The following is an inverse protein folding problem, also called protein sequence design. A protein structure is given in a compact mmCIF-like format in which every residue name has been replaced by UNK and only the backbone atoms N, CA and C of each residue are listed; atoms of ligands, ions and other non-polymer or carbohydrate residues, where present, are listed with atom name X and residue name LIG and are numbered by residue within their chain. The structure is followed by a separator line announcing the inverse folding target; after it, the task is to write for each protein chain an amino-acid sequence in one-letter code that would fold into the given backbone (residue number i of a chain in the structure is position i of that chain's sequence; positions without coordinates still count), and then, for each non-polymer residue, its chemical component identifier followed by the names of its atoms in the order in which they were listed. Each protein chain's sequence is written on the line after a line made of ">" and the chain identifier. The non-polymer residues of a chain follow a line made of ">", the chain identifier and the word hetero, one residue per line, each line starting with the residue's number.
data_IF_218111250083
#
_entry.id   IF_218111250083
#
_cell.length_a   1.000
_cell.length_b   1.000
_cell.length_c   1.000
_cell.angle_alpha   90.00
_cell.angle_beta   90.00
_cell.angle_gamma   90.00
#
_symmetry.space_group_name_H-M   'P 1'
#
loop_
_entity.id
_entity.type
_entity.pdbx_description
1 polymer ?
#
# COMPACT_ATOMS: atom_id res chain seq x y z
N UNK A 1 26.07 -2.79 -4.31
CA UNK A 1 24.50 -2.61 -3.89
C UNK A 1 24.71 -1.71 -2.94
N UNK A 2 24.00 -0.46 -3.12
CA UNK A 2 24.40 0.96 -2.08
C UNK A 2 23.54 0.28 -0.75
N UNK A 3 24.29 0.54 -0.19
CA UNK A 3 23.59 0.20 1.61
C UNK A 3 22.25 1.68 1.56
N UNK A 4 20.85 0.78 1.52
CA UNK A 4 19.66 1.29 1.55
C UNK A 4 19.90 2.55 2.79
N UNK A 5 20.94 1.64 3.86
CA UNK A 5 20.52 2.36 5.25
C UNK A 5 21.61 3.09 5.66
N UNK A 6 22.96 3.60 4.30
CA UNK A 6 23.24 4.73 4.23
C UNK A 6 22.90 6.15 4.33
N UNK A 7 21.46 6.11 3.57
CA UNK A 7 20.95 7.04 2.97
C UNK A 7 20.12 8.07 3.85
N UNK A 8 19.95 7.34 5.55
CA UNK A 8 19.34 8.10 7.01
C UNK A 8 19.57 7.68 7.55
N UNK A 9 20.26 8.85 8.41
CA UNK A 9 21.29 8.50 9.51
C UNK A 9 19.37 8.59 11.15
N UNK A 10 19.76 7.80 11.48
CA UNK A 10 18.75 7.66 12.66
C UNK A 10 18.12 8.77 13.41
N UNK A 11 19.83 10.00 13.52
CA UNK A 11 19.53 10.71 14.15
C UNK A 11 19.03 11.90 13.30
N UNK A 12 19.08 11.90 12.08
CA UNK A 12 18.22 13.18 11.06
C UNK A 12 16.99 12.93 11.22
N UNK A 13 16.41 11.53 11.44
CA UNK A 13 14.89 11.65 11.68
C UNK A 13 14.53 12.36 13.11
N UNK A 14 15.13 12.18 14.11
CA UNK A 14 14.79 12.81 15.27
C UNK A 14 14.42 14.07 15.25
N UNK A 15 14.87 14.88 14.44
CA UNK A 15 14.47 16.45 14.31
C UNK A 15 13.13 16.39 13.84
N UNK A 16 12.46 15.70 13.01
CA UNK A 16 11.32 15.60 12.86
C UNK A 16 10.14 15.67 13.43
N UNK A 17 9.17 16.87 13.43
CA UNK A 17 8.38 16.46 14.58
C UNK A 17 7.36 15.06 14.73
N UNK A 18 6.78 15.32 15.93
CA UNK A 18 6.55 13.76 16.41
C UNK A 18 5.97 12.82 15.71
N UNK A 19 4.70 13.25 14.80
CA UNK A 19 4.13 12.83 13.99
C UNK A 19 4.99 12.04 12.91
N UNK A 20 6.01 12.49 12.20
CA UNK A 20 6.06 12.25 11.27
C UNK A 20 7.08 11.49 11.52
N UNK A 21 7.91 11.67 12.90
CA UNK A 21 8.81 10.87 13.33
C UNK A 21 8.43 9.30 13.66
N UNK A 22 7.32 9.27 13.80
CA UNK A 22 7.36 8.06 14.26
C UNK A 22 6.92 7.14 13.12
N UNK A 23 5.54 8.17 12.21
CA UNK A 23 5.83 7.32 10.61
C UNK A 23 7.29 7.21 9.96
N UNK A 24 8.14 7.68 10.07
CA UNK A 24 9.35 7.52 9.69
C UNK A 24 10.37 6.59 10.25
N UNK A 25 10.20 5.77 11.35
CA UNK A 25 10.92 4.85 12.60
C UNK A 25 10.15 3.43 12.04
N UNK A 26 8.53 3.81 11.80
CA UNK A 26 7.60 2.47 11.28
C UNK A 26 7.98 2.34 9.88
N UNK A 27 8.16 3.28 8.66
CA UNK A 27 8.51 2.99 7.72
C UNK A 27 10.10 2.32 7.74
N UNK A 28 11.24 2.64 8.29
CA UNK A 28 12.52 2.49 8.26
C UNK A 28 12.36 0.56 9.02
N UNK A 29 11.40 0.44 10.22
CA UNK A 29 11.54 -0.58 10.93
C UNK A 29 10.93 -1.79 9.58
N UNK A 30 10.05 -1.49 8.90
CA UNK A 30 9.87 -1.87 7.77
C UNK A 30 10.56 -2.86 6.97
N UNK A 31 11.07 -1.41 6.28
CA UNK A 31 12.63 -1.82 5.14
C UNK A 31 13.08 -2.64 5.60
N UNK A 32 13.97 -2.41 7.50
CA UNK A 32 14.59 -3.68 8.16
C UNK A 32 14.10 -4.87 8.12
N UNK A 33 12.89 -4.98 8.71
CA UNK A 33 12.06 -6.38 8.80
C UNK A 33 12.58 -7.12 7.00
N UNK A 34 12.25 -6.63 5.89
CA UNK A 34 11.99 -7.12 4.53
C UNK A 34 13.94 -7.28 4.04
N UNK A 35 14.55 -6.62 4.80
CA UNK A 35 15.90 -6.84 4.59
C UNK A 35 16.82 -7.93 5.09
N UNK A 36 15.79 -8.47 6.32
CA UNK A 36 16.82 -9.44 7.50
C UNK A 36 17.75 -8.63 8.27
N UNK A 37 17.22 -7.25 8.40
CA UNK A 37 18.50 -6.18 9.48
C UNK A 37 17.49 -5.91 10.78
N UNK A 38 18.36 -5.33 11.38
CA UNK A 38 17.28 -5.50 12.89
C UNK A 38 16.62 -4.27 13.07
N UNK A 39 15.12 -4.90 12.86
CA UNK A 39 13.84 -3.81 13.06
C UNK A 39 13.83 -3.56 14.35
N UNK A 40 14.07 -4.00 15.07
CA UNK A 40 13.04 -3.69 17.12
C UNK A 40 13.95 -2.71 17.29
N UNK A 41 15.14 -2.18 17.18
CA UNK A 41 15.80 -0.69 17.54
C UNK A 41 15.16 0.58 16.63
N UNK A 42 14.78 0.37 15.38
CA UNK A 42 14.09 1.28 14.54
C UNK A 42 12.64 1.23 15.49
N UNK A 43 11.44 0.09 15.16
CA UNK A 43 10.21 -0.01 15.77
C UNK A 43 10.35 0.75 17.47
N UNK A 44 11.35 0.06 18.36
CA UNK A 44 11.36 0.77 19.77
C UNK A 44 11.51 2.08 19.88
N UNK A 45 11.60 2.82 18.53
CA UNK A 45 11.46 4.46 18.77
C UNK A 45 9.99 4.87 18.11
N UNK A 46 9.12 4.33 17.85
CA UNK A 46 7.69 4.51 17.67
C UNK A 46 6.98 4.67 18.84
N UNK A 47 6.57 5.56 18.86
CA UNK A 47 5.55 6.15 20.08
C UNK A 47 4.07 5.65 19.90
N UNK A 48 3.80 6.17 18.61
CA UNK A 48 1.98 5.54 18.90
C UNK A 48 1.95 4.45 18.42
N UNK A 49 0.95 3.88 19.45
CA UNK A 49 0.58 2.52 19.74
C UNK A 49 0.29 1.85 18.40
N UNK A 50 -0.77 2.74 17.76
CA UNK A 50 -1.24 2.15 16.42
C UNK A 50 -0.15 1.65 15.35
N UNK A 51 0.74 2.27 14.84
CA UNK A 51 1.73 2.40 13.98
C UNK A 51 3.12 1.33 14.81
N UNK A 52 3.15 1.45 15.78
CA UNK A 52 3.48 0.19 16.84
C UNK A 52 2.61 -1.19 16.54
N UNK A 53 1.94 -1.14 16.62
CA UNK A 53 1.28 -2.49 16.75
C UNK A 53 0.46 -2.91 15.26
N UNK A 54 0.45 -2.21 13.97
CA UNK A 54 0.55 -2.30 12.84
C UNK A 54 1.49 -2.74 12.00
N UNK A 55 2.89 -2.39 12.24
CA UNK A 55 4.10 -2.63 11.78
C UNK A 55 4.57 -4.17 12.49
N UNK A 56 4.68 -3.96 13.96
CA UNK A 56 4.85 -5.79 14.86
C UNK A 56 4.04 -6.51 14.19
N UNK A 57 2.77 -6.44 14.04
CA UNK A 57 1.83 -7.33 13.20
C UNK A 57 2.56 -7.89 11.82
N UNK A 58 3.48 -7.18 11.19
CA UNK A 58 3.91 -7.57 9.78
C UNK A 58 5.01 -8.34 9.78
N UNK A 59 6.02 -8.18 10.91
CA UNK A 59 7.09 -8.71 11.17
C UNK A 59 7.28 -10.41 11.01
N UNK A 60 6.44 -11.05 11.54
CA UNK A 60 6.98 -12.84 11.28
C UNK A 60 6.61 -12.63 10.08
N UNK A 61 6.12 -12.52 8.87
CA UNK A 61 6.41 -12.44 7.37
C UNK A 61 8.13 -12.54 7.09
N UNK A 62 8.56 -11.73 7.86
CA UNK A 62 10.16 -11.89 7.64
C UNK A 62 11.08 -12.62 8.73
N UNK A 63 10.44 -12.41 9.96
CA UNK A 63 11.09 -13.28 11.03
C UNK A 63 10.10 -14.06 11.82
N UNK A 64 9.72 -15.57 11.44
CA UNK A 64 8.88 -16.20 11.49
C UNK A 64 9.09 -16.98 12.79
N UNK A 65 9.85 -16.74 13.84
CA UNK A 65 10.62 -17.09 14.78
C UNK A 65 9.68 -16.23 15.95
N UNK A 66 9.75 -15.08 15.78
CA UNK A 66 9.12 -13.80 16.30
C UNK A 66 7.77 -13.85 16.62
N UNK A 67 7.21 -14.90 15.86
CA UNK A 67 5.26 -15.14 15.53
C UNK A 67 4.59 -15.20 17.07
N UNK A 68 5.08 -15.68 18.00
CA UNK A 68 4.39 -16.00 19.44
C UNK A 68 4.90 -14.65 19.85
N UNK A 69 5.64 -14.34 20.19
CA UNK A 69 6.11 -12.19 20.80
C UNK A 69 4.88 -11.58 20.54
N UNK A 70 5.27 -11.85 18.93
CA UNK A 70 4.45 -10.73 18.17
C UNK A 70 2.84 -10.69 18.75
N UNK A 71 2.68 -12.20 18.47
CA UNK A 71 0.72 -12.21 18.83
C UNK A 71 0.75 -11.79 20.02
N UNK A 72 1.78 -11.87 20.99
CA UNK A 72 1.18 -11.44 22.56
C UNK A 72 1.62 -9.88 22.60
N UNK A 73 2.66 -9.31 22.06
CA UNK A 73 2.40 -7.74 22.36
C UNK A 73 1.29 -7.02 21.62
N UNK A 74 1.05 -7.58 20.35
CA UNK A 74 0.01 -6.79 19.71
C UNK A 74 -1.25 -7.09 20.39
N UNK A 75 -1.96 -8.34 21.12
CA UNK A 75 -2.51 -8.13 21.44
C UNK A 75 -2.78 -7.79 22.83
N UNK A 76 -1.66 -7.20 23.29
CA UNK A 76 -1.29 -6.19 24.89
C UNK A 76 -1.88 -4.84 24.46
N UNK A 77 -1.39 -4.32 22.71
CA UNK A 77 -1.71 -2.84 22.56
C UNK A 77 -3.12 -2.40 22.12
N UNK A 78 -3.76 -3.69 21.60
CA UNK A 78 -5.09 -3.71 21.26
C UNK A 78 -6.00 -3.08 22.03
N UNK A 79 -6.24 -3.06 23.45
CA UNK A 79 -7.15 -2.30 24.48
C UNK A 79 -7.08 -1.03 23.89
N UNK A 80 -5.71 -0.20 24.21
CA UNK A 80 -5.72 0.99 23.93
C UNK A 80 -5.66 1.52 22.58
N UNK A 81 -6.20 0.61 21.81
CA UNK A 81 -6.26 1.46 20.38
C UNK A 81 -7.96 1.73 20.25
N UNK A 82 -7.84 2.73 19.25
CA UNK A 82 -9.28 3.50 18.69
C UNK A 82 -9.66 2.08 17.77
N UNK A 83 -10.86 2.15 17.73
CA UNK A 83 -12.39 0.81 16.92
C UNK A 83 -11.27 0.63 15.67
N UNK A 84 -11.16 1.98 14.83
CA UNK A 84 -10.63 1.35 13.10
C UNK A 84 -9.29 1.30 13.41
N UNK A 85 -8.28 1.50 14.66
CA UNK A 85 -6.47 1.38 14.25
C UNK A 85 -6.74 -0.11 14.80
N UNK A 86 -7.68 -1.01 16.21
CA UNK A 86 -7.82 -2.65 16.19
C UNK A 86 -8.26 -3.46 15.09
N UNK A 87 -9.18 -2.47 14.31
CA UNK A 87 -9.61 -3.33 13.25
C UNK A 87 -8.21 -3.63 11.58
N UNK A 88 -7.55 -2.83 11.82
CA UNK A 88 -6.39 -2.62 10.76
C UNK A 88 -4.81 -3.35 11.37
N UNK A 89 -5.09 -3.47 12.58
CA UNK A 89 -4.00 -4.21 13.64
C UNK A 89 -4.19 -5.98 13.33
N UNK A 90 -5.82 -5.81 14.22
CA UNK A 90 -5.87 -7.29 14.10
C UNK A 90 -5.63 -7.73 12.34
N UNK A 91 -6.66 -6.85 12.14
CA UNK A 91 -6.20 -7.47 10.23
C UNK A 91 -5.20 -8.12 9.86
N UNK A 92 -3.88 -6.90 10.07
CA UNK A 92 -2.68 -7.22 9.32
C UNK A 92 -2.11 -8.11 9.83
N UNK A 93 -2.71 -8.81 11.43
CA UNK A 93 -2.03 -10.00 12.05
C UNK A 93 -2.52 -10.90 11.64
N UNK A 94 -3.89 -10.93 11.25
CA UNK A 94 -4.71 -12.04 11.04
C UNK A 94 -4.08 -12.97 9.43
N UNK A 95 -3.65 -11.46 8.67
CA UNK A 95 -2.93 -11.99 7.41
C UNK A 95 -1.50 -12.70 7.46
N UNK A 96 -1.22 -12.24 8.22
CA UNK A 96 0.60 -12.35 8.37
C UNK A 96 0.22 -14.21 9.37
N UNK A 97 -0.72 -14.37 9.72
CA UNK A 97 -0.68 -15.59 10.66
C UNK A 97 -0.90 -16.75 9.66
N UNK A 98 -1.98 -16.24 8.86
CA UNK A 98 -2.38 -16.95 7.83
C UNK A 98 -1.35 -17.45 6.55
N UNK A 99 -0.77 -15.86 6.34
CA UNK A 99 0.44 -16.38 5.27
C UNK A 99 1.61 -17.44 5.60
N UNK A 100 1.98 -17.63 6.70
CA UNK A 100 2.74 -18.42 7.39
C UNK A 100 2.53 -19.61 7.71
N UNK A 101 1.01 -19.97 7.36
CA UNK A 101 0.34 -21.32 7.37
C UNK A 101 -0.01 -21.84 9.23
N UNK A 102 -0.13 -20.59 10.16
CA UNK A 102 0.20 -20.74 11.50
C UNK A 102 -1.24 -20.70 11.51
N UNK A 103 -2.04 -21.84 12.31
CA UNK A 103 -3.56 -21.85 12.56
C UNK A 103 -3.65 -20.60 13.52
N UNK A 104 -5.24 -20.18 13.59
CA UNK A 104 -5.83 -19.05 13.83
C UNK A 104 -5.86 -17.76 13.69
N UNK A 105 -5.47 -17.91 12.53
CA UNK A 105 -6.26 -16.26 11.77
C UNK A 105 -7.43 -16.06 11.84
N UNK A 106 -8.44 -16.84 11.69
CA UNK A 106 -10.18 -16.88 11.93
C UNK A 106 -9.99 -16.23 13.35
N UNK A 107 -9.56 -16.55 14.41
CA UNK A 107 -9.98 -15.62 15.76
C UNK A 107 -9.60 -13.64 15.49
N UNK A 108 -8.66 -13.99 15.01
CA UNK A 108 -8.03 -12.51 14.84
C UNK A 108 -8.93 -11.94 13.64
N UNK A 109 -9.79 -12.29 12.84
CA UNK A 109 -10.24 -12.01 11.71
C UNK A 109 -11.67 -11.75 12.51
N UNK A 110 -12.18 -12.65 13.29
CA UNK A 110 -13.31 -12.53 13.87
C UNK A 110 -13.49 -11.29 15.43
N UNK A 111 -11.93 -11.29 16.15
CA UNK A 111 -11.76 -9.93 16.77
C UNK A 111 -12.02 -8.68 16.17
N UNK A 112 -11.58 -8.93 14.78
CA UNK A 112 -11.24 -7.08 13.83
C UNK A 112 -12.77 -7.34 13.28
N UNK A 113 -13.51 -8.29 13.04
CA UNK A 113 -14.73 -7.72 12.93
C UNK A 113 -15.88 -7.50 13.79
N UNK A 114 -15.46 -7.69 14.34
CA UNK A 114 -16.44 -7.05 16.09
C UNK A 114 -16.21 -5.47 16.33
N UNK A 115 -15.03 -4.78 15.96
CA UNK A 115 -14.49 -3.69 16.14
C UNK A 115 -15.17 -2.96 14.97
N UNK A 116 -15.56 -3.90 13.72
CA UNK A 116 -16.21 -3.40 12.67
C UNK A 116 -17.29 -2.41 12.36
N UNK A 117 -18.36 -2.98 13.33
CA UNK A 117 -19.62 -2.10 13.52
C UNK A 117 -19.59 -0.89 13.49
N UNK A 118 -18.55 0.07 14.41
CA UNK A 118 -18.96 1.86 14.72
C UNK A 118 -17.69 2.31 13.51
N UNK A 119 -17.04 1.68 12.65
CA UNK A 119 -15.95 1.97 11.61
C UNK A 119 -16.29 2.79 10.70
N UNK A 120 -16.15 3.43 9.67
CA UNK A 120 -16.30 4.18 8.66
C UNK A 120 -15.72 3.25 7.18
N UNK A 121 -16.09 3.76 6.14
CA UNK A 121 -15.41 3.16 5.16
C UNK A 121 -13.81 2.33 5.15
N UNK A 122 -13.19 3.09 5.52
CA UNK A 122 -11.55 2.96 5.81
C UNK A 122 -11.54 1.83 6.05
N UNK A 123 -12.22 1.51 7.77
CA UNK A 123 -12.34 0.26 8.45
C UNK A 123 -12.78 -1.23 7.63
N UNK A 124 -13.68 -0.76 7.33
CA UNK A 124 -14.59 -1.92 6.62
C UNK A 124 -13.89 -2.27 5.22
N UNK A 125 -13.45 -1.66 4.46
CA UNK A 125 -12.28 -1.98 3.16
C UNK A 125 -11.01 -2.57 3.42
N UNK A 126 -10.71 -1.71 4.97
CA UNK A 126 -9.13 -2.61 5.34
C UNK A 126 -9.89 -3.94 5.94
N UNK A 127 -11.01 -4.49 6.80
CA UNK A 127 -11.39 -5.88 6.94
C UNK A 127 -11.65 -6.43 5.62
N UNK A 128 -12.39 -5.99 4.53
CA UNK A 128 -12.89 -7.06 3.24
C UNK A 128 -11.63 -7.50 2.80
N UNK A 129 -10.34 -6.40 2.28
CA UNK A 129 -8.97 -6.78 2.00
C UNK A 129 -8.69 -8.28 2.67
N UNK A 130 -8.75 -8.47 4.24
CA UNK A 130 -8.09 -9.05 5.10
C UNK A 130 -9.09 -10.50 5.04
N UNK A 131 -10.33 -10.50 4.82
CA UNK A 131 -11.37 -11.66 4.91
C UNK A 131 -10.35 -12.34 3.30
N UNK A 132 -10.42 -11.39 2.24
CA UNK A 132 -9.64 -12.05 0.97
C UNK A 132 -8.38 -12.86 1.18
N UNK A 133 -7.31 -11.60 2.08
CA UNK A 133 -6.19 -12.30 1.67
C UNK A 133 -6.16 -13.42 2.42
N UNK A 134 -7.12 -13.92 3.63
CA UNK A 134 -7.14 -15.09 4.47
C UNK A 134 -8.44 -16.18 3.82
N UNK A 135 -8.58 -16.09 2.41
CA UNK A 135 -8.95 -17.04 1.71
C UNK A 135 -10.75 -16.79 1.90
N UNK A 136 -11.27 -15.77 3.13
CA UNK A 136 -12.44 -15.53 3.58
C UNK A 136 -13.52 -15.25 2.32
N UNK A 137 -13.16 -15.07 0.80
CA UNK A 137 -13.89 -14.03 -0.18
C UNK A 137 -15.26 -14.22 -0.15
N UNK A 138 -15.96 -14.97 0.29
CA UNK A 138 -17.47 -14.72 0.57
C UNK A 138 -17.62 -13.61 1.36
N UNK A 139 -16.99 -13.41 2.63
CA UNK A 139 -17.22 -12.43 4.07
C UNK A 139 -16.56 -11.03 3.18
N UNK A 140 -15.52 -11.31 2.74
CA UNK A 140 -14.97 -9.79 1.69
C UNK A 140 -16.19 -9.09 1.02
N UNK A 141 -16.39 -10.10 0.02
CA UNK A 141 -17.50 -9.94 -1.01
C UNK A 141 -19.08 -9.52 -0.33
N UNK A 142 -19.45 -10.08 0.85
CA UNK A 142 -20.72 -9.24 1.92
C UNK A 142 -20.29 -7.83 2.04
N UNK A 143 -19.21 -7.75 2.36
CA UNK A 143 -18.26 -6.10 3.33
C UNK A 143 -18.48 -5.54 1.81
N UNK A 144 -18.19 -5.97 1.11
CA UNK A 144 -18.14 -5.33 -0.55
C UNK A 144 -19.77 -4.44 -1.19
N UNK A 145 -20.68 -5.46 -0.84
CA UNK A 145 -22.15 -5.53 -1.46
C UNK A 145 -22.74 -4.48 0.07
N UNK A 146 -22.45 -4.23 1.09
CA UNK A 146 -22.43 -3.06 1.81
C UNK A 146 -22.39 -1.70 1.41
N UNK A 147 -21.76 -1.45 -0.03
CA UNK A 147 -21.20 -0.01 -0.72
C UNK A 147 -21.66 -0.11 -1.81
N UNK A 148 -21.86 1.34 -2.10
CA UNK A 148 -22.75 1.24 -3.80
C UNK A 148 -21.82 2.42 -4.13
N UNK A 149 -21.75 2.16 -5.49
CA UNK A 149 -20.93 2.66 -6.77
C UNK A 149 -19.24 2.48 -6.00
N UNK A 150 -18.81 3.48 -6.47
CA UNK A 150 -17.27 3.72 -6.24
C UNK A 150 -16.15 3.40 -5.26
N UNK A 151 -17.46 3.17 -4.12
CA UNK A 151 -16.62 2.29 -2.68
C UNK A 151 -17.14 0.81 -3.16
N UNK A 152 -18.12 0.16 -3.28
CA UNK A 152 -18.16 -1.06 -3.74
C UNK A 152 -17.44 -1.43 -4.76
N UNK A 153 -16.61 -0.82 -5.93
CA UNK A 153 -15.78 -1.32 -7.13
C UNK A 153 -14.65 -1.37 -6.41
N UNK A 154 -14.11 0.05 -5.34
CA UNK A 154 -12.99 -0.07 -4.93
C UNK A 154 -12.62 -1.43 -4.27
N UNK A 155 -13.54 -1.91 -3.47
CA UNK A 155 -13.26 -3.14 -2.41
C UNK A 155 -13.07 -3.83 -3.06
N UNK A 156 -13.82 -4.32 -4.05
CA UNK A 156 -13.97 -5.60 -5.23
C UNK A 156 -12.30 -5.55 -6.37
N UNK A 157 -12.14 -4.05 -6.61
CA UNK A 157 -10.79 -4.13 -7.22
C UNK A 157 -9.96 -4.85 -6.23
N UNK A 158 -9.87 -4.45 -5.19
CA UNK A 158 -8.15 -4.70 -4.26
C UNK A 158 -8.61 -6.56 -3.59
N UNK A 159 -10.31 -6.80 -3.60
CA UNK A 159 -10.61 -8.38 -3.24
C UNK A 159 -9.91 -8.98 -4.61
N UNK A 160 -9.93 -8.26 -5.49
CA UNK A 160 -9.99 -9.09 -6.64
C UNK A 160 -8.10 -9.40 -7.15
N UNK A 161 -7.62 -8.42 -6.89
CA UNK A 161 -5.90 -8.12 -6.31
C UNK A 161 -5.33 -9.27 -5.55
N UNK A 162 -6.21 -9.46 -4.58
CA UNK A 162 -5.30 -10.49 -3.87
C UNK A 162 -5.53 -11.91 -3.96
N UNK A 163 -6.67 -12.31 -4.95
CA UNK A 163 -6.87 -13.36 -5.43
C UNK A 163 -6.91 -13.50 -6.60
N UNK A 164 -5.59 -13.81 -7.21
CA UNK A 164 -5.17 -13.82 -8.41
C UNK A 164 -6.28 -14.94 -9.34
N UNK A 165 -6.34 -16.03 -8.74
CA UNK A 165 -6.59 -17.56 -8.95
C UNK A 165 -8.16 -16.99 -9.22
N UNK A 166 -8.52 -16.66 -8.65
CA UNK A 166 -10.39 -16.29 -8.60
C UNK A 166 -10.81 -15.49 -9.77
N UNK A 167 -10.85 -15.55 -11.28
CA UNK A 167 -11.14 -14.56 -12.70
C UNK A 167 -12.49 -13.97 -12.02
N UNK A 168 -13.65 -14.89 -11.29
CA UNK A 168 -15.23 -14.31 -11.19
C UNK A 168 -14.65 -12.86 -10.67
N UNK A 169 -13.75 -12.57 -9.75
CA UNK A 169 -13.64 -12.08 -8.83
C UNK A 169 -12.94 -10.47 -9.40
N UNK A 170 -12.29 -10.81 -10.57
CA UNK A 170 -11.96 -10.20 -11.48
C UNK A 170 -12.55 -9.50 -12.79
N UNK A 171 -13.90 -10.70 -13.16
CA UNK A 171 -14.60 -10.07 -14.27
C UNK A 171 -15.84 -9.10 -13.00
N UNK A 172 -16.07 -9.39 -12.24
CA UNK A 172 -16.73 -8.45 -11.43
C UNK A 172 -16.43 -7.36 -11.37
N UNK A 173 -15.37 -7.07 -10.79
CA UNK A 173 -14.62 -5.65 -10.48
C UNK A 173 -14.36 -5.33 -11.86
N UNK A 174 -14.19 -5.52 -12.80
CA UNK A 174 -14.11 -4.87 -14.50
C UNK A 174 -15.49 -4.58 -14.42
N UNK A 175 -16.48 -5.19 -14.28
CA UNK A 175 -17.96 -4.56 -14.43
C UNK A 175 -18.74 -3.63 -13.66
N UNK A 176 -17.97 -3.91 -12.43
CA UNK A 176 -18.31 -2.66 -11.36
C UNK A 176 -17.23 -1.23 -11.68
N UNK A 177 -16.36 -1.44 -12.24
CA UNK A 177 -15.70 -0.19 -12.65
C UNK A 177 -16.13 0.58 -14.18
N UNK A 178 -16.50 -0.29 -14.84
CA UNK A 178 -17.37 0.02 -15.82
C UNK A 178 -18.39 0.72 -15.74
N UNK A 179 -19.32 0.30 -14.68
CA UNK A 179 -20.36 1.39 -14.55
C UNK A 179 -20.78 2.14 -14.05
N UNK A 180 -19.35 2.81 -13.33
CA UNK A 180 -19.11 4.14 -12.74
C UNK A 180 -19.68 5.40 -13.23
N UNK A 181 -20.05 6.13 -13.59
CA UNK A 181 -20.34 7.69 -14.14
C UNK A 181 -19.48 8.45 -13.81
N UNK A 182 -18.29 8.63 -12.69
CA UNK A 182 -17.08 9.02 -12.61
C UNK A 182 -15.94 8.24 -13.45
N UNK A 183 -15.48 8.96 -14.36
CA UNK A 183 -14.37 9.10 -15.49
C UNK A 183 -13.35 8.94 -14.92
N UNK A 184 -12.32 10.21 -13.87
CA UNK A 184 -11.70 9.74 -13.01
C UNK A 184 -11.43 9.05 -12.00
N UNK A 185 -12.30 8.47 -11.66
CA UNK A 185 -12.15 7.37 -11.01
C UNK A 185 -12.09 5.82 -11.44
N UNK A 186 -12.76 5.73 -12.76
CA UNK A 186 -13.10 4.52 -13.63
C UNK A 186 -11.51 4.71 -14.00
N UNK A 187 -11.14 5.14 -14.51
CA UNK A 187 -9.37 5.27 -14.57
C UNK A 187 -8.53 4.79 -13.28
N UNK A 188 -8.36 5.58 -12.10
CA UNK A 188 -7.68 4.97 -11.59
C UNK A 188 -7.95 3.43 -11.07
N UNK A 189 -9.05 2.79 -10.97
CA UNK A 189 -9.29 1.69 -10.65
C UNK A 189 -9.35 0.95 -11.81
N UNK A 190 -9.33 1.01 -12.61
CA UNK A 190 -8.55 0.19 -14.11
C UNK A 190 -7.49 -0.07 -13.85
N UNK A 191 -6.63 1.61 -13.77
CA UNK A 191 -5.17 1.52 -13.73
C UNK A 191 -4.72 0.42 -12.86
N UNK A 192 -5.07 0.49 -11.54
CA UNK A 192 -4.74 -0.38 -10.40
C UNK A 192 -5.44 -1.68 -10.66
N UNK A 193 -6.54 -2.21 -11.29
CA UNK A 193 -6.99 -3.68 -11.90
C UNK A 193 -6.05 -4.23 -13.01
N UNK A 194 -5.22 -3.01 -13.48
CA UNK A 194 -4.47 -3.71 -14.74
C UNK A 194 -3.01 -4.62 -13.91
N UNK A 195 -2.63 -4.76 -12.76
CA UNK A 195 -1.99 -5.48 -11.77
C UNK A 195 -2.24 -6.57 -11.38
N UNK A 196 -3.60 -7.01 -12.27
CA UNK A 196 -3.75 -8.23 -11.76
C UNK A 196 -3.12 -9.18 -13.02
N UNK A 197 -2.29 -10.36 -12.52
CA UNK A 197 -1.60 -11.32 -13.75
C UNK A 197 -2.55 -11.11 -15.24
N UNK A 198 -3.72 -11.71 -15.08
CA UNK A 198 -4.65 -11.96 -16.27
C UNK A 198 -5.63 -10.90 -16.83
N UNK A 199 -4.99 -9.69 -16.39
CA UNK A 199 -6.17 -8.50 -16.60
C UNK A 199 -6.49 -8.31 -17.97
N UNK A 200 -5.46 -8.86 -19.22
CA UNK A 200 -5.65 -8.18 -20.30
C UNK A 200 -6.06 -9.91 -21.01
N UNK A 201 -6.45 -10.42 -20.38
CA UNK A 201 -7.26 -11.89 -21.01
C UNK A 201 -8.56 -12.02 -21.63
N UNK A 202 -8.88 -10.17 -22.37
CA UNK A 202 -9.82 -9.79 -22.66
C UNK A 202 -11.32 -9.74 -21.59
N UNK A 203 -11.07 -9.42 -20.33
CA UNK A 203 -12.03 -9.18 -19.09
C UNK A 203 -11.99 -7.69 -19.00
N UNK A 204 -10.56 -7.14 -18.97
CA UNK A 204 -10.36 -5.46 -18.97
C UNK A 204 -10.68 -4.57 -19.90
N UNK A 205 -10.48 -3.17 -19.42
CA UNK A 205 -10.02 -2.30 -20.49
C UNK A 205 -8.76 -2.12 -20.99
N UNK A 206 -8.07 -2.19 -21.99
CA UNK A 206 -7.37 -1.99 -22.86
C UNK A 206 -6.12 -0.49 -22.18
N UNK A 207 -4.63 -1.36 -21.09
CA UNK A 207 -4.23 -0.37 -21.00
C UNK A 207 -3.76 1.21 -21.33
N UNK A 208 -4.00 0.83 -22.94
CA UNK A 208 -3.06 1.66 -23.81
C UNK A 208 -4.42 2.71 -23.57
N UNK A 209 -5.80 2.52 -23.49
CA UNK A 209 -6.74 2.94 -23.61
C UNK A 209 -7.31 4.04 -21.93
N UNK A 210 -6.47 3.21 -21.00
CA UNK A 210 -6.36 4.14 -19.61
C UNK A 210 -5.35 5.49 -20.11
N UNK A 211 -4.23 4.91 -20.37
CA UNK A 211 -2.96 6.08 -20.29
C UNK A 211 -3.64 7.24 -20.80
N UNK A 212 -4.29 6.91 -22.54
CA UNK A 212 -4.72 7.96 -23.05
C UNK A 212 -5.94 8.88 -22.32
N UNK A 213 -6.83 8.41 -21.58
CA UNK A 213 -7.70 9.25 -21.25
C UNK A 213 -7.36 10.05 -19.40
N UNK A 214 -5.90 9.68 -19.53
CA UNK A 214 -5.27 10.42 -17.96
C UNK A 214 -5.22 11.57 -18.09
N UNK A 215 -6.19 12.84 -17.01
CA UNK A 215 -6.12 13.95 -17.48
C UNK A 215 -4.68 14.82 -17.02
N UNK A 216 -4.00 15.32 -18.36
CA UNK A 216 -2.84 15.49 -18.63
C UNK A 216 -1.87 16.93 -17.84
N UNK A 217 -2.65 17.09 -16.24
CA UNK A 217 -2.43 18.12 -15.00
C UNK A 217 -2.64 19.52 -15.61
N UNK A 218 -3.99 19.49 -16.15
CA UNK A 218 -4.42 21.13 -15.99
C UNK A 218 -4.78 21.15 -14.62
N UNK A 219 -4.62 20.88 -13.88
CA UNK A 219 -4.70 21.25 -12.29
C UNK A 219 -3.93 20.26 -11.46
N UNK A 220 -3.48 20.96 -10.29
CA UNK A 220 -3.39 19.75 -9.08
C UNK A 220 -4.12 18.73 -9.31
N UNK A 221 -5.31 18.68 -8.68
CA UNK A 221 -5.81 17.26 -8.65
C UNK A 221 -5.48 16.56 -10.22
N UNK A 222 -5.43 17.08 -11.08
CA UNK A 222 -4.95 16.16 -12.36
C UNK A 222 -3.52 15.59 -12.28
N UNK A 223 -2.92 16.60 -12.27
CA UNK A 223 -0.96 15.68 -11.61
C UNK A 223 -1.15 14.84 -10.88
N UNK A 224 -1.81 14.77 -9.66
CA UNK A 224 -1.87 13.50 -8.42
C UNK A 224 -2.48 12.88 -9.51
N UNK A 225 -3.55 12.76 -9.84
CA UNK A 225 -3.91 11.31 -10.32
C UNK A 225 -3.83 10.98 -11.45
N UNK A 226 -3.04 11.53 -12.37
CA UNK A 226 -2.07 10.98 -13.60
C UNK A 226 -0.28 10.31 -13.08
N UNK A 227 -0.01 10.97 -11.41
CA UNK A 227 1.15 9.98 -11.10
C UNK A 227 0.50 9.10 -10.72
N UNK A 228 -0.77 9.16 -9.72
CA UNK A 228 -1.21 7.81 -9.38
C UNK A 228 -1.54 6.65 -10.34
N UNK A 229 -1.94 6.66 -11.48
CA UNK A 229 -2.13 5.86 -12.72
C UNK A 229 -0.85 5.51 -12.81
N UNK A 230 -0.44 6.21 -13.15
CA UNK A 230 1.22 6.44 -13.85
C UNK A 230 1.94 5.38 -12.45
N UNK A 231 2.02 5.67 -11.73
CA UNK A 231 2.85 4.27 -10.72
C UNK A 231 1.80 3.51 -10.67
N UNK A 232 0.61 3.16 -10.74
CA UNK A 232 0.11 1.70 -11.08
C UNK A 232 0.50 0.93 -12.44
N UNK A 233 0.11 1.73 -13.51
CA UNK A 233 0.73 1.31 -14.37
C UNK A 233 2.10 0.66 -14.45
N UNK A 234 3.19 1.53 -13.66
CA UNK A 234 4.71 1.12 -13.50
C UNK A 234 4.82 -0.06 -12.71
N UNK A 235 4.17 -0.57 -11.52
CA UNK A 235 3.85 -1.17 -10.78
C UNK A 235 3.09 -2.47 -11.74
N UNK A 236 2.56 -2.55 -12.67
CA UNK A 236 1.73 -3.20 -13.70
C UNK A 236 2.76 -4.13 -14.49
N UNK A 237 4.00 -3.47 -14.72
CA UNK A 237 4.77 -3.89 -15.94
C UNK A 237 4.34 -3.08 -17.15
N UNK A 238 3.74 -2.40 -17.26
CA UNK A 238 3.43 -1.25 -18.71
C UNK A 238 4.33 0.11 -18.44
N UNK A 239 5.77 0.06 -18.82
CA UNK A 239 6.64 0.93 -18.76
C UNK A 239 6.23 2.09 -19.65
N UNK A 240 6.15 1.49 -20.98
CA UNK A 240 5.54 2.47 -22.13
C UNK A 240 4.44 3.36 -22.18
N UNK A 241 3.27 2.77 -21.39
CA UNK A 241 2.15 3.78 -21.50
C UNK A 241 2.30 4.10 -19.99
N UNK A 242 2.94 4.32 -18.90
CA UNK A 242 3.04 4.65 -17.99
C UNK A 242 4.26 6.11 -17.36
N UNK A 243 5.45 6.03 -18.74
CA UNK A 243 6.66 6.93 -18.98
C UNK A 243 5.93 8.16 -19.25
N UNK A 244 5.18 7.96 -20.70
CA UNK A 244 4.37 9.41 -21.48
C UNK A 244 3.42 10.10 -20.20
N UNK A 245 2.97 9.57 -19.43
CA UNK A 245 1.83 10.19 -18.64
C UNK A 245 2.96 11.11 -17.31
N UNK A 246 4.07 10.41 -17.17
CA UNK A 246 5.32 10.93 -15.79
C UNK A 246 5.93 12.44 -16.35
N UNK A 247 6.26 12.02 -18.00
CA UNK A 247 7.30 13.12 -18.33
C UNK A 247 6.13 14.04 -18.36
N UNK A 248 5.21 14.18 -18.94
CA UNK A 248 4.44 15.39 -19.03
C UNK A 248 3.86 16.09 -18.19
N UNK A 249 3.64 15.52 -16.57
CA UNK A 249 3.41 16.10 -15.35
C UNK A 249 4.31 16.25 -14.82
N UNK A 250 5.48 15.62 -14.00
CA UNK A 250 6.80 15.84 -13.96
C UNK A 250 7.28 17.28 -13.89
N UNK A 251 6.78 18.17 -15.55
CA UNK A 251 7.44 19.58 -15.53
C UNK A 251 6.16 20.40 -14.57
N UNK A 252 5.49 20.08 -13.87
CA UNK A 252 4.23 20.86 -13.47
C UNK A 252 4.10 20.53 -12.26
N UNK A 253 5.04 19.78 -11.10
CA UNK A 253 4.98 19.37 -10.11
C UNK A 253 5.97 21.11 -9.69
N UNK A 254 4.96 21.39 -8.69
CA UNK A 254 5.23 22.37 -7.23
C UNK A 254 6.36 21.64 -6.43
N UNK A 255 7.26 22.49 -6.18
CA UNK A 255 7.65 21.65 -5.37
C UNK A 255 7.14 20.90 -4.13
N UNK A 256 7.94 20.06 -3.69
CA UNK A 256 7.67 18.84 -2.73
C UNK A 256 6.88 19.26 -1.14
N UNK A 257 7.36 20.05 -0.76
CA UNK A 257 7.49 21.16 0.53
C UNK A 257 6.14 21.91 0.62
N UNK A 258 5.20 21.89 -0.44
CA UNK A 258 4.20 22.62 -0.88
C UNK A 258 2.86 22.07 -0.57
N UNK A 259 3.25 20.53 -1.06
CA UNK A 259 2.24 19.25 -1.53
C UNK A 259 1.85 18.52 -0.28
N UNK A 260 0.47 18.21 -0.45
CA UNK A 260 -0.08 17.40 0.90
C UNK A 260 1.17 16.02 0.87
N UNK A 261 0.89 15.52 1.89
CA UNK A 261 2.29 14.50 2.66
C UNK A 261 2.24 13.35 1.55
N UNK A 262 0.91 12.84 1.40
CA UNK A 262 0.46 11.41 0.50
C UNK A 262 0.78 11.93 -1.26
N UNK A 263 0.41 13.27 -1.51
CA UNK A 263 1.26 13.51 -2.84
C UNK A 263 2.46 13.73 -3.12
N UNK A 264 3.24 14.27 -1.89
CA UNK A 264 4.31 14.17 -1.81
C UNK A 264 5.39 12.97 -1.97
N UNK A 265 4.84 12.06 -1.26
CA UNK A 265 5.40 10.74 -1.06
C UNK A 265 5.04 10.03 -2.83
N UNK A 266 3.77 9.78 -3.42
CA UNK A 266 3.38 9.49 -4.53
C UNK A 266 4.35 10.53 -5.35
N UNK A 267 4.68 11.52 -5.32
CA UNK A 267 5.39 11.85 -6.52
C UNK A 267 7.39 11.14 -6.28
N UNK A 268 7.41 11.34 -5.03
CA UNK A 268 8.72 10.31 -4.55
C UNK A 268 8.89 9.08 -5.45
N UNK A 269 7.72 8.35 -4.96
CA UNK A 269 7.48 7.12 -5.76
C UNK A 269 7.53 7.16 -7.03
N UNK A 270 7.03 7.66 -7.82
CA UNK A 270 7.18 7.92 -8.75
C UNK A 270 8.30 8.38 -9.80
N UNK A 271 8.76 9.24 -8.68
CA UNK A 271 10.54 9.78 -9.63
C UNK A 271 11.13 7.83 -9.40
N UNK A 272 11.13 7.26 -8.53
CA UNK A 272 12.07 6.25 -7.93
C UNK A 272 11.79 5.18 -9.20
N UNK A 273 10.49 5.37 -9.68
CA UNK A 273 10.32 4.03 -11.04
C UNK A 273 10.82 4.38 -12.36
N UNK A 274 10.83 5.85 -12.44
CA UNK A 274 11.32 6.00 -13.97
C UNK A 274 12.52 6.81 -13.92
N UNK A 275 12.58 7.59 -13.02
CA UNK A 275 14.48 8.01 -13.01
C UNK A 275 15.40 7.65 -11.73
N UNK A 276 14.90 6.25 -11.16
CA UNK A 276 15.74 5.80 -10.46
C UNK A 276 15.77 6.68 -9.02
N UNK A 277 16.94 5.98 -7.92
CA UNK A 277 16.87 6.21 -6.95
C UNK A 277 17.29 7.49 -6.60
N UNK A 278 18.31 7.48 -6.91
CA UNK A 278 19.07 9.01 -7.40
C UNK A 278 18.04 10.26 -7.77
N UNK A 279 17.62 10.46 -8.24
CA UNK A 279 16.08 10.97 -9.12
C UNK A 279 15.11 11.22 -7.97
N UNK A 280 14.74 10.21 -7.30
CA UNK A 280 13.94 9.89 -5.89
C UNK A 280 14.74 11.13 -5.18
N UNK A 281 15.55 10.37 -4.38
CA UNK A 281 16.88 11.72 -3.54
C UNK A 281 16.20 12.86 -3.30
N UNK A 282 17.37 13.44 -4.79
CA UNK A 282 17.16 14.63 -5.40
C UNK A 282 15.65 15.69 -4.96
N UNK A 283 14.58 14.49 -5.25
CA UNK A 283 13.50 15.36 -5.33
C UNK A 283 12.93 15.38 -4.06
N UNK A 284 13.26 14.39 -2.74
CA UNK A 284 13.31 14.39 -1.33
C UNK A 284 14.14 15.59 -0.50
N UNK A 285 15.12 15.27 -1.13
CA UNK A 285 16.34 16.54 -0.41
C UNK A 285 15.47 18.43 -0.65
N UNK A 286 14.75 18.44 -1.59
CA UNK A 286 14.32 19.84 -1.86
C UNK A 286 12.95 20.01 -0.49
N UNK A 287 13.20 19.18 0.60
CA UNK A 287 11.65 19.36 1.49
C UNK A 287 12.63 19.52 2.63
N UNK A 288 11.77 20.51 3.59
CA UNK A 288 12.01 20.27 4.74
C UNK A 288 12.03 18.88 5.97
N UNK A 289 11.09 17.68 5.32
CA UNK A 289 10.42 16.19 5.73
C UNK A 289 11.85 15.84 4.81
N UNK A 290 12.87 15.78 4.15
CA UNK A 290 13.20 15.13 3.31
C UNK A 290 13.59 13.63 4.34
N UNK A 291 14.01 13.63 5.82
CA UNK A 291 14.23 12.13 6.04
C UNK A 291 13.29 11.54 6.07
N UNK A 292 12.00 11.74 6.37
CA UNK A 292 10.51 11.19 6.24
C UNK A 292 10.21 10.77 4.65
N UNK A 293 10.59 11.42 3.79
CA UNK A 293 10.48 10.84 2.40
C UNK A 293 11.98 10.00 2.34
N UNK A 294 13.21 9.87 2.67
CA UNK A 294 13.57 8.87 2.98
C UNK A 294 13.57 7.64 3.17
N UNK A 295 12.94 7.75 4.70
CA UNK A 295 12.17 6.76 4.93
C UNK A 295 11.05 6.11 4.37
N UNK A 296 9.93 6.82 3.88
CA UNK A 296 9.27 6.26 2.82
C UNK A 296 9.77 5.52 1.99
N UNK A 297 11.03 5.95 1.31
CA UNK A 297 11.26 5.55 -0.32
C UNK A 297 12.51 4.16 0.48
N UNK A 298 12.77 3.95 1.14
CA UNK A 298 13.58 2.94 1.80
C UNK A 298 11.99 1.94 1.84
N UNK A 299 11.08 2.11 3.10
CA UNK A 299 9.60 0.91 2.42
C UNK A 299 9.57 0.86 1.58
N UNK A 300 9.24 1.66 0.68
CA UNK A 300 8.74 1.36 -0.97
C UNK A 300 9.45 0.69 -1.48
N UNK A 301 10.96 0.64 -1.66
CA UNK A 301 11.79 0.32 -2.71
C UNK A 301 12.03 -1.23 -2.01
N UNK A 302 11.91 -1.28 -0.88
CA UNK A 302 12.07 -2.42 -0.01
C UNK A 302 11.27 -3.41 -0.50
N UNK A 303 10.07 -2.98 -0.22
CA UNK A 303 8.61 -3.66 -0.51
C UNK A 303 8.73 -4.46 -2.03
N UNK A 304 9.08 -2.93 -2.96
CA UNK A 304 9.26 -3.86 -4.41
C UNK A 304 10.12 -4.92 -4.47
N UNK A 305 11.64 -4.55 -4.07
CA UNK A 305 12.52 -5.89 -4.26
C UNK A 305 11.50 -7.02 -3.67
N UNK A 306 10.84 -7.10 -2.55
CA UNK A 306 10.88 -8.30 -1.89
C UNK A 306 9.73 -8.83 -2.66
N UNK A 307 8.65 -8.01 -3.25
CA UNK A 307 7.68 -8.78 -4.23
C UNK A 307 8.40 -9.13 -5.63
N UNK A 308 9.51 -8.59 -6.19
CA UNK A 308 9.82 -8.94 -7.12
C UNK A 308 10.45 -10.30 -6.88
N UNK A 309 11.16 -10.17 -5.70
CA UNK A 309 11.89 -11.43 -5.58
C UNK A 309 11.28 -12.67 -5.39
N UNK A 310 9.64 -12.38 -4.27
CA UNK A 310 8.74 -13.38 -4.34
C UNK A 310 8.35 -14.04 -5.46
N UNK A 311 7.76 -13.40 -6.49
CA UNK A 311 7.38 -13.42 -8.10
C UNK A 311 8.29 -14.71 -8.63
N UNK A 312 9.59 -14.05 -8.56
CA UNK A 312 10.46 -15.18 -9.24
C UNK A 312 10.72 -16.42 -8.70
N UNK A 313 10.31 -16.81 -7.52
CA UNK A 313 10.47 -18.11 -6.96
C UNK A 313 9.28 -18.75 -6.90
N UNK A 314 8.04 -17.98 -7.04
CA UNK A 314 6.71 -18.96 -7.63
C UNK A 314 6.12 -18.64 -8.85
N UNK A 315 7.34 -18.61 -9.71
CA UNK A 315 6.88 -18.76 -11.25
C UNK A 315 6.04 -17.89 -11.61
N UNK A 316 5.77 -16.63 -10.55
CA UNK A 316 4.54 -15.58 -11.33
C UNK A 316 5.21 -14.53 -11.93
#
# INVERSE_FOLDING_TARGET
>A
MLNLFEVVAPEEVSTLPARYRDYAYASLARAAGRLGSDYRALLGRVRSPYLRAYVLAEMPLYDPSSLESVVREVLALVPSLRYEEKVYALSRLAETVYALGAGGHEEFLSMAASYAPPVGYSGKARLALAFSRCGEVERAVRVAEGFRGSRRASIYVEVALSRPETLELLARGVRLVEKLRDSRKKIVLFSRLARHPRYEEGVGTPVESIAMKVPLGGSLEDVYLSLLVTRNLAEAGYAGAARRGFEEVASKLPPVDVLPLDFAELVIEAFYHYRGLQAALRVAEGSSLAPLYYAHLMDYASMLLFENSLARVTGR
#
